data_IF_094910579141
#
_entry.id   IF_094910579141
#
_cell.length_a   1.000
_cell.length_b   1.000
_cell.length_c   1.000
_cell.angle_alpha   90.00
_cell.angle_beta   90.00
_cell.angle_gamma   90.00
#
_symmetry.space_group_name_H-M   'P 1'
#
loop_
_entity.id
_entity.type
_entity.pdbx_description
1 polymer ?
#
# COMPACT_ATOMS: atom_id res chain seq x y z
N UNK A 1 -0.87 7.25 70.58
CA UNK A 1 -0.11 6.13 70.41
C UNK A 1 -0.89 4.96 69.84
N UNK A 2 -0.14 5.05 68.45
CA UNK A 2 0.07 3.88 67.94
C UNK A 2 0.95 3.86 66.28
N UNK A 3 1.75 3.34 66.70
CA UNK A 3 2.91 3.00 65.57
C UNK A 3 3.03 1.51 65.69
N UNK A 4 2.61 1.20 63.97
CA UNK A 4 2.92 -0.31 63.92
C UNK A 4 3.12 0.08 62.44
N UNK A 5 4.47 -1.00 61.44
CA UNK A 5 5.40 -0.84 60.69
C UNK A 5 5.27 -2.04 60.18
N UNK A 6 6.31 -1.98 58.92
CA UNK A 6 6.18 -3.06 58.12
C UNK A 6 5.77 -2.72 56.54
N UNK A 7 6.54 -2.92 55.34
CA UNK A 7 7.23 -3.56 54.59
C UNK A 7 7.30 -3.68 53.04
N UNK A 8 8.33 -3.22 52.27
CA UNK A 8 8.45 -2.80 51.04
C UNK A 8 7.70 -4.05 50.70
N UNK A 9 7.20 -4.59 49.78
CA UNK A 9 7.09 -5.49 47.51
C UNK A 9 6.87 -4.48 47.08
N UNK A 10 7.85 -3.85 46.58
CA UNK A 10 8.16 -3.48 45.24
C UNK A 10 7.27 -4.44 43.84
N UNK A 11 6.85 -4.26 43.23
CA UNK A 11 5.96 -5.00 41.70
C UNK A 11 6.41 -4.06 40.90
N UNK A 12 7.46 -4.59 40.55
CA UNK A 12 7.28 -4.21 39.19
C UNK A 12 6.87 -4.55 38.15
N UNK A 13 5.59 -3.97 37.89
CA UNK A 13 4.91 -4.49 36.30
C UNK A 13 5.80 -4.34 35.14
N UNK A 14 6.35 -5.34 34.66
CA UNK A 14 7.12 -5.28 33.83
C UNK A 14 6.09 -5.05 32.42
N UNK A 15 5.40 -4.49 32.31
CA UNK A 15 4.78 -4.12 31.21
C UNK A 15 5.33 -3.97 29.31
N UNK A 16 5.10 -5.12 29.09
CA UNK A 16 5.18 -5.45 28.09
C UNK A 16 5.15 -4.84 26.84
N UNK A 17 5.43 -3.17 26.68
CA UNK A 17 5.06 -2.33 25.55
C UNK A 17 5.18 -3.34 24.19
N UNK A 18 4.06 -3.85 24.14
CA UNK A 18 3.90 -4.45 22.68
C UNK A 18 3.68 -2.93 21.81
N UNK A 19 4.85 -2.66 21.30
CA UNK A 19 4.42 -1.07 20.20
C UNK A 19 3.45 -1.88 19.05
N UNK A 20 2.39 -2.44 19.27
CA UNK A 20 1.36 -1.80 17.99
C UNK A 20 1.73 -1.37 17.38
N UNK A 21 2.87 -1.13 16.57
CA UNK A 21 2.67 -0.13 15.09
C UNK A 21 1.08 -0.37 14.48
N UNK A 22 -0.03 0.67 14.53
CA UNK A 22 -1.17 0.61 13.89
C UNK A 22 -0.51 1.04 12.53
N UNK A 23 -0.31 -0.02 11.43
CA UNK A 23 0.01 0.13 9.93
C UNK A 23 -1.03 -0.35 9.78
N UNK A 24 -1.88 0.37 8.35
CA UNK A 24 -2.61 -0.46 7.48
C UNK A 24 -2.22 -1.74 7.15
N UNK A 25 -3.27 -2.70 7.09
CA UNK A 25 -2.95 -3.55 6.43
C UNK A 25 -3.71 -3.90 5.29
N UNK A 26 -3.22 -4.30 4.08
CA UNK A 26 -4.13 -5.32 2.88
C UNK A 26 -3.79 -6.41 2.39
N UNK A 27 -4.34 -6.57 1.56
CA UNK A 27 -4.13 -8.24 0.65
C UNK A 27 -4.49 -7.61 -0.35
N UNK A 28 -4.08 -7.98 -1.72
CA UNK A 28 -4.28 -7.55 -3.17
C UNK A 28 -4.19 -9.19 -3.79
N UNK A 29 -4.69 -9.28 -4.68
CA UNK A 29 -4.58 -10.41 -5.46
C UNK A 29 -4.12 -9.60 -6.32
N UNK A 30 -2.96 -10.17 -7.37
CA UNK A 30 -2.17 -9.67 -8.49
C UNK A 30 -2.46 -10.58 -9.35
N UNK A 31 -2.41 -10.43 -11.22
CA UNK A 31 -2.15 -11.38 -12.05
C UNK A 31 -0.93 -11.17 -12.55
N UNK A 32 0.27 -12.03 -13.55
CA UNK A 32 1.40 -11.76 -14.25
C UNK A 32 1.33 -10.92 -14.83
N UNK A 33 2.04 -10.49 -15.27
CA UNK A 33 2.23 -9.35 -16.28
C UNK A 33 1.14 -8.33 -16.49
N UNK A 34 -0.20 -8.17 -15.20
CA UNK A 34 -1.15 -7.35 -15.51
C UNK A 34 -0.99 -6.45 -14.15
N UNK A 35 -1.07 -5.09 -14.55
CA UNK A 35 -0.97 -4.02 -13.48
C UNK A 35 -2.22 -4.18 -12.33
N UNK A 36 -2.12 -4.43 -11.03
CA UNK A 36 -3.19 -4.11 -10.19
C UNK A 36 -3.28 -3.12 -9.33
N UNK A 37 -4.26 -2.21 -9.41
CA UNK A 37 -4.91 -1.37 -8.06
C UNK A 37 -4.36 -2.24 -7.18
N UNK A 38 -3.39 -1.34 -5.95
CA UNK A 38 -3.31 -1.23 -4.47
C UNK A 38 -4.49 -0.67 -3.88
N UNK A 39 -4.67 0.52 -4.19
CA UNK A 39 -5.59 1.43 -3.27
C UNK A 39 -5.54 2.96 -4.28
N UNK A 40 -6.52 3.54 -3.86
CA UNK A 40 -7.01 5.08 -4.57
C UNK A 40 -6.83 5.91 -3.30
N UNK A 41 -6.29 7.69 -2.91
CA UNK A 41 -6.67 8.33 -2.88
C UNK A 41 -6.90 9.26 -3.58
N UNK A 42 -8.28 9.94 -2.68
CA UNK A 42 -8.88 10.84 -3.38
C UNK A 42 -9.93 11.68 -2.51
N UNK A 43 -9.37 12.57 -1.55
CA UNK A 43 -10.11 13.52 -0.59
C UNK A 43 -10.86 14.74 -1.36
N UNK A 44 -12.21 15.05 -0.87
CA UNK A 44 -12.87 16.64 -1.43
C UNK A 44 -12.73 17.78 -0.01
N UNK A 45 -12.78 18.64 -0.08
CA UNK A 45 -13.64 19.87 0.70
C UNK A 45 -15.01 19.98 0.91
N UNK A 46 -15.25 21.03 1.49
CA UNK A 46 -16.48 20.89 1.82
C UNK A 46 -17.15 21.49 0.21
N UNK A 47 -16.12 22.09 -0.36
CA UNK A 47 -16.96 22.99 -1.67
C UNK A 47 -16.90 21.52 -2.97
N UNK A 48 -16.36 20.47 -2.48
CA UNK A 48 -16.38 19.22 -3.70
C UNK A 48 -14.77 19.84 -4.45
N UNK A 49 -14.21 20.44 -4.19
CA UNK A 49 -12.63 20.84 -4.49
C UNK A 49 -11.29 19.61 -4.16
N UNK A 50 -10.70 19.21 -5.19
CA UNK A 50 -9.79 18.23 -4.79
C UNK A 50 -9.00 18.77 -3.65
N UNK A 51 -8.78 17.76 -2.68
CA UNK A 51 -7.63 18.52 -1.25
C UNK A 51 -6.16 17.81 -1.98
N UNK A 52 -4.95 17.97 -0.85
CA UNK A 52 -3.58 18.25 -1.78
C UNK A 52 -3.67 16.31 -1.59
N UNK A 53 -2.95 15.76 -2.68
CA UNK A 53 -2.69 14.59 -2.63
C UNK A 53 -1.43 14.03 -2.35
N UNK A 54 -1.69 13.06 -1.76
CA UNK A 54 -0.57 12.43 -0.92
C UNK A 54 0.85 12.24 -1.31
N UNK A 55 2.35 12.74 -0.93
CA UNK A 55 3.36 12.09 -1.04
C UNK A 55 3.61 10.78 -0.76
N UNK A 56 3.66 9.90 -1.93
CA UNK A 56 4.00 8.47 -1.60
C UNK A 56 5.33 8.48 -1.34
N UNK A 57 5.71 7.20 -0.50
CA UNK A 57 7.12 6.97 -0.06
C UNK A 57 7.60 5.48 0.18
N UNK A 58 7.85 5.12 -0.57
CA UNK A 58 8.19 3.22 -0.55
C UNK A 58 9.27 3.29 0.63
N UNK A 59 8.67 2.38 2.00
CA UNK A 59 9.71 2.12 3.00
C UNK A 59 9.80 0.34 2.76
N UNK A 60 8.89 -0.32 1.98
CA UNK A 60 9.63 -1.65 1.66
C UNK A 60 9.48 -2.06 -0.06
N UNK A 61 10.51 -1.99 -0.18
CA UNK A 61 10.09 -2.78 -2.01
C UNK A 61 9.69 -4.01 -1.89
N UNK A 62 8.68 -3.92 -3.02
CA UNK A 62 8.21 -5.48 -3.80
C UNK A 62 9.31 -6.49 -3.72
N UNK A 63 10.11 -7.72 -3.58
CA UNK A 63 10.87 -8.58 -3.93
C UNK A 63 10.37 -8.83 -5.64
N UNK A 64 9.10 -9.36 -5.77
CA UNK A 64 8.93 -9.69 -7.47
C UNK A 64 8.21 -8.70 -7.91
N UNK A 65 8.20 -7.11 -7.76
CA UNK A 65 7.53 -6.24 -8.86
C UNK A 65 8.05 -5.37 -8.49
N UNK A 66 7.38 -4.22 -9.17
CA UNK A 66 7.54 -3.00 -8.92
C UNK A 66 5.82 -2.03 -8.45
N UNK A 67 5.89 -1.29 -8.13
CA UNK A 67 4.81 -0.22 -7.89
C UNK A 67 5.11 0.97 -8.36
N UNK A 68 4.50 1.67 -8.97
CA UNK A 68 4.03 3.41 -9.19
C UNK A 68 2.45 4.09 -9.17
N UNK A 69 2.04 5.53 -9.23
CA UNK A 69 1.46 6.21 -9.29
C UNK A 69 1.15 6.89 -10.20
N UNK A 70 -0.24 6.86 -10.62
CA UNK A 70 -0.91 7.66 -12.13
C UNK A 70 -2.10 8.65 -11.02
N UNK A 71 -1.90 10.21 -11.31
CA UNK A 71 -3.32 10.55 -11.26
C UNK A 71 -4.39 10.49 -11.84
N UNK A 72 -5.26 10.12 -11.57
CA UNK A 72 -6.65 9.93 -12.11
C UNK A 72 -7.74 10.61 -11.24
N UNK A 73 -8.92 10.67 -12.35
CA UNK A 73 -10.13 11.47 -11.09
C UNK A 73 -10.77 10.53 -10.48
N UNK A 74 -11.75 10.45 -10.01
CA UNK A 74 -12.85 9.76 -9.19
C UNK A 74 -13.82 10.09 -8.76
N UNK A 75 -14.81 9.18 -9.26
CA UNK A 75 -16.11 9.49 -9.02
C UNK A 75 -16.30 9.01 -7.33
N UNK A 76 -16.88 10.47 -6.57
CA UNK A 76 -17.20 10.17 -5.06
C UNK A 76 -18.31 8.94 -5.29
N UNK A 77 -17.95 7.85 -4.58
CA UNK A 77 -18.99 6.87 -4.05
C UNK A 77 -20.09 7.44 -3.11
N UNK A 78 -21.62 6.62 -3.43
CA UNK A 78 -22.31 7.03 -2.74
C UNK A 78 -21.98 6.52 -1.18
N UNK A 79 -21.36 6.06 -0.89
CA UNK A 79 -21.04 5.34 0.72
C UNK A 79 -19.83 6.24 1.23
N UNK A 80 -19.04 7.34 0.51
CA UNK A 80 -18.34 7.95 1.34
C UNK A 80 -18.51 8.83 2.25
N UNK A 81 -18.56 8.63 3.20
CA UNK A 81 -19.14 9.08 4.42
C UNK A 81 -18.66 10.67 4.85
N UNK A 82 -17.66 11.15 4.57
CA UNK A 82 -16.93 12.11 5.26
C UNK A 82 -17.37 13.43 3.56
N UNK A 83 -17.54 12.62 2.61
CA UNK A 83 -18.10 13.52 1.73
C UNK A 83 -19.10 13.38 0.59
N UNK A 84 -20.44 13.20 1.88
CA UNK A 84 -21.29 12.62 1.39
C UNK A 84 -21.97 13.49 0.45
N UNK A 85 -21.39 15.14 0.54
CA UNK A 85 -22.13 16.76 -0.40
C UNK A 85 -21.44 16.28 -1.41
N UNK A 86 -20.37 15.80 -1.82
CA UNK A 86 -19.54 15.78 -2.83
C UNK A 86 -20.35 14.19 -3.54
N UNK A 87 -21.04 13.33 -3.37
CA UNK A 87 -21.43 12.03 -4.13
C UNK A 87 -21.61 12.86 -5.58
N UNK A 88 -21.14 11.82 -6.13
CA UNK A 88 -21.30 11.89 -7.99
C UNK A 88 -20.20 12.67 -8.55
N UNK A 89 -19.77 13.82 -7.53
CA UNK A 89 -18.72 14.21 -8.60
C UNK A 89 -17.38 13.64 -8.66
N UNK A 90 -16.57 13.93 -9.83
CA UNK A 90 -15.27 13.42 -9.98
C UNK A 90 -14.41 14.54 -9.12
N UNK A 91 -13.08 13.62 -8.36
CA UNK A 91 -12.18 14.76 -7.93
C UNK A 91 -11.47 13.81 -7.95
N UNK A 92 -9.97 14.69 -8.24
CA UNK A 92 -8.58 14.29 -8.71
C UNK A 92 -7.82 13.75 -7.61
N UNK A 93 -7.17 12.43 -7.70
CA UNK A 93 -6.84 11.43 -6.51
C UNK A 93 -5.34 10.48 -7.43
N UNK A 94 -5.10 9.78 -6.48
CA UNK A 94 -3.80 9.00 -6.84
C UNK A 94 -4.35 7.78 -6.91
N UNK A 95 -3.70 6.89 -8.05
CA UNK A 95 -3.93 5.49 -7.66
C UNK A 95 -2.47 4.79 -8.12
N UNK A 96 -2.39 3.98 -6.73
CA UNK A 96 -1.53 3.08 -6.73
C UNK A 96 -1.21 1.35 -7.36
N UNK A 97 -0.51 1.35 -8.27
CA UNK A 97 -0.28 0.28 -9.23
C UNK A 97 0.89 -0.61 -8.89
N UNK A 98 0.31 -1.76 -8.96
CA UNK A 98 1.33 -3.17 -8.65
C UNK A 98 1.56 -3.86 -9.89
N UNK A 99 2.63 -4.29 -10.47
CA UNK A 99 2.53 -4.87 -11.42
C UNK A 99 4.01 -6.18 -11.22
N UNK A 100 3.63 -7.39 -11.28
CA UNK A 100 4.42 -8.55 -11.01
C UNK A 100 5.77 -8.36 -12.11
N UNK A 101 6.46 -9.01 -11.76
CA UNK A 101 8.06 -9.29 -12.75
C UNK A 101 7.07 -10.59 -13.41
N UNK A 102 7.47 -10.46 -14.76
CA UNK A 102 7.00 -11.56 -16.07
C UNK A 102 7.65 -12.66 -14.94
N UNK A 103 6.54 -13.65 -15.50
CA UNK A 103 6.77 -15.14 -14.76
C UNK A 103 6.79 -15.72 -13.69
N UNK A 104 6.95 -14.52 -12.77
CA UNK A 104 6.50 -14.79 -11.39
C UNK A 104 4.87 -15.04 -10.82
N UNK A 105 5.24 -15.77 -9.99
CA UNK A 105 3.43 -16.36 -9.39
C UNK A 105 4.32 -16.50 -7.85
N UNK A 106 3.18 -16.05 -6.84
CA UNK A 106 3.62 -16.55 -5.52
C UNK A 106 3.45 -15.25 -4.60
N UNK A 107 3.95 -15.38 -3.25
CA UNK A 107 3.65 -14.25 -2.08
C UNK A 107 4.88 -12.94 -2.57
N UNK A 108 4.86 -12.08 -2.75
CA UNK A 108 5.11 -10.81 -2.50
C UNK A 108 4.77 -9.61 -1.64
N UNK A 109 5.58 -8.45 -1.20
CA UNK A 109 5.21 -7.59 0.36
C UNK A 109 5.71 -6.16 -0.08
N UNK A 110 4.97 -5.04 0.07
CA UNK A 110 5.89 -3.53 0.00
C UNK A 110 5.00 -3.02 1.15
N UNK A 111 5.70 -1.88 1.51
CA UNK A 111 5.27 -1.04 2.53
C UNK A 111 5.78 0.22 1.91
N UNK A 112 4.31 1.15 2.26
CA UNK A 112 4.59 2.81 1.98
C UNK A 112 4.03 3.37 2.71
N UNK A 113 4.15 5.13 2.58
CA UNK A 113 3.55 6.27 3.26
C UNK A 113 3.01 6.83 2.43
N UNK A 114 2.13 7.24 2.67
CA UNK A 114 0.79 8.22 2.12
C UNK A 114 1.15 9.02 3.10
N UNK A 115 1.57 10.63 2.39
CA UNK A 115 1.79 11.06 3.19
C UNK A 115 1.38 12.93 3.11
N UNK A 116 0.14 13.68 3.76
CA UNK A 116 -0.28 15.29 3.68
C UNK A 116 0.31 15.46 4.35
N UNK A 117 0.14 17.19 4.94
CA UNK A 117 -0.13 17.63 6.09
C UNK A 117 -0.36 17.70 7.28
N UNK A 118 -1.74 16.73 6.99
CA UNK A 118 -2.62 16.52 8.21
C UNK A 118 -2.49 14.87 8.58
N UNK A 119 -2.01 14.26 7.93
CA UNK A 119 -1.65 12.81 7.73
C UNK A 119 -0.76 11.98 7.33
N UNK A 120 -0.26 10.93 7.79
CA UNK A 120 0.84 10.12 7.81
C UNK A 120 -0.01 8.81 8.07
N UNK A 121 -0.14 7.76 6.85
CA UNK A 121 -0.26 7.06 6.61
C UNK A 121 0.29 5.50 5.89
N UNK A 122 1.05 4.47 7.26
CA UNK A 122 1.88 3.47 6.66
C UNK A 122 0.96 2.08 6.40
N UNK A 123 1.21 1.90 5.23
CA UNK A 123 0.64 0.81 4.49
C UNK A 123 1.35 -0.56 4.51
N UNK A 124 1.02 -1.61 5.16
CA UNK A 124 1.98 -2.80 5.13
C UNK A 124 0.79 -3.44 3.72
N UNK A 125 1.64 -4.26 2.24
CA UNK A 125 0.34 -5.18 1.43
C UNK A 125 1.12 -6.25 0.97
N UNK A 126 0.30 -7.07 1.64
CA UNK A 126 0.59 -8.78 1.12
C UNK A 126 0.24 -8.80 -0.46
N UNK A 127 0.88 -9.17 -1.26
CA UNK A 127 0.34 -9.30 -2.91
C UNK A 127 0.50 -10.96 -2.93
N UNK A 128 -0.35 -11.45 -3.52
CA UNK A 128 -0.80 -12.92 -3.75
C UNK A 128 -1.14 -12.74 -5.80
N UNK A 129 0.34 -13.00 -6.16
CA UNK A 129 0.20 -13.32 -7.77
C UNK A 129 -0.23 -14.39 -7.80
N UNK A 130 -0.86 -14.66 -8.95
CA UNK A 130 -1.63 -15.85 -9.76
C UNK A 130 -0.26 -16.06 -11.07
N UNK A 131 -0.86 -16.97 -11.69
CA UNK A 131 -0.34 -17.33 -12.84
C UNK A 131 -0.77 -16.33 -13.95
N UNK A 132 -0.28 -15.97 -15.21
CA UNK A 132 -0.85 -15.19 -16.48
C UNK A 132 -2.37 -16.74 -16.93
N UNK A 133 -3.48 -16.29 -17.27
CA UNK A 133 -4.29 -16.76 -17.72
C UNK A 133 -3.88 -17.78 -18.85
N UNK A 134 -2.60 -16.98 -20.19
CA UNK A 134 -2.37 -17.79 -21.15
C UNK A 134 -1.30 -19.03 -20.81
N UNK A 135 -0.32 -18.39 -19.73
CA UNK A 135 0.34 -19.59 -18.98
C UNK A 135 0.28 -21.04 -18.62
N UNK A 136 -1.08 -21.66 -18.37
CA UNK A 136 -1.84 -22.31 -17.86
C UNK A 136 -2.41 -23.54 -18.96
N UNK A 137 -1.78 -23.12 -20.31
CA UNK A 137 -2.27 -23.69 -21.85
C UNK A 137 -0.61 -24.22 -22.67
N UNK A 138 0.20 -23.61 -21.81
CA UNK A 138 1.49 -24.19 -22.72
C UNK A 138 2.70 -24.30 -21.73
N UNK A 139 2.94 -25.42 -21.29
CA UNK A 139 3.92 -26.40 -20.13
C UNK A 139 5.36 -26.33 -21.53
N UNK A 140 6.40 -25.15 -21.81
CA UNK A 140 7.48 -25.52 -22.31
C UNK A 140 8.31 -23.97 -22.28
N UNK A 141 9.10 -23.51 -21.22
CA UNK A 141 9.59 -22.67 -21.04
C UNK A 141 10.86 -23.07 -20.21
N UNK A 142 12.05 -23.03 -21.38
CA UNK A 142 13.67 -23.05 -21.16
C UNK A 142 13.75 -22.15 -19.72
N UNK A 143 14.49 -22.61 -18.65
CA UNK A 143 15.03 -21.96 -17.67
C UNK A 143 16.43 -21.49 -18.07
N UNK A 144 15.97 -20.01 -19.14
CA UNK A 144 17.14 -19.19 -19.40
C UNK A 144 17.29 -17.75 -18.89
N UNK A 145 17.86 -17.52 -17.65
CA UNK A 145 18.42 -16.64 -17.69
C UNK A 145 17.49 -15.56 -16.64
N UNK A 146 17.35 -16.02 -15.87
CA UNK A 146 16.99 -14.82 -14.42
C UNK A 146 18.06 -13.81 -14.25
N UNK A 147 18.17 -12.72 -14.81
CA UNK A 147 19.34 -11.08 -14.52
C UNK A 147 18.38 -10.84 -13.32
N UNK A 148 18.50 -11.10 -12.09
CA UNK A 148 17.34 -10.46 -11.35
C UNK A 148 17.33 -9.32 -11.24
N UNK A 149 16.74 -8.77 -11.75
CA UNK A 149 16.46 -6.81 -12.26
C UNK A 149 16.69 -6.72 -10.67
N UNK A 150 17.29 -5.57 -10.55
CA UNK A 150 17.17 -4.86 -8.89
C UNK A 150 15.90 -4.53 -7.95
N UNK A 151 15.68 -5.10 -7.03
CA UNK A 151 14.59 -4.57 -6.38
C UNK A 151 14.32 -2.78 -6.12
N UNK A 152 13.38 -2.42 -6.46
CA UNK A 152 12.84 -0.73 -6.22
C UNK A 152 13.46 -0.22 -5.25
N UNK A 153 14.06 0.81 -5.83
CA UNK A 153 14.94 1.72 -4.68
C UNK A 153 13.87 2.04 -3.26
N UNK A 154 14.30 2.32 -2.44
CA UNK A 154 13.53 2.95 -1.49
C UNK A 154 13.51 4.43 -1.39
N UNK A 155 12.23 5.09 -1.28
CA UNK A 155 12.09 6.68 -1.29
C UNK A 155 10.69 6.67 -1.87
N UNK A 156 10.33 7.47 -2.63
CA UNK A 156 9.12 8.26 -3.35
C UNK A 156 8.91 7.71 -4.23
N UNK A 157 7.89 7.30 -4.69
CA UNK A 157 7.08 5.93 -5.25
C UNK A 157 7.45 6.81 -6.92
N UNK A 158 7.30 6.08 -7.76
CA UNK A 158 7.57 6.93 -8.81
C UNK A 158 6.43 6.77 -9.99
N UNK A 159 6.08 7.73 -11.02
CA UNK A 159 5.00 7.85 -11.82
C UNK A 159 4.92 6.42 -12.60
N UNK A 160 4.00 6.19 -13.06
CA UNK A 160 3.77 4.96 -13.87
C UNK A 160 3.79 5.54 -14.83
N UNK A 161 4.75 4.51 -16.00
CA UNK A 161 5.63 5.11 -16.96
C UNK A 161 4.13 4.47 -18.22
N UNK A 162 3.39 5.84 -18.93
CA UNK A 162 2.50 5.25 -19.53
C UNK A 162 3.76 4.55 -21.30
N UNK A 163 3.27 3.77 -21.45
CA UNK A 163 3.98 3.20 -22.88
C UNK A 163 3.26 4.42 -24.19
N UNK A 164 4.03 5.50 -24.55
CA UNK A 164 3.50 5.98 -25.57
C UNK A 164 3.83 5.04 -26.73
N UNK A 165 2.37 4.60 -27.04
CA UNK A 165 1.90 4.27 -28.81
C UNK A 165 2.65 4.70 -30.05
#
# INVERSE_FOLDING_TARGET
MRRLILGVLSSVLAMDISCFAQGNEMTVTARASEETVIEGYADADNTCAPVELPRLSLVKSPEHGIVCYRIEDFEVAGDSGRDQACIGRWIRGISIFYLARPGYSGPDSLRYEAITDRRRDRVTVRVRVLPDAASASNLSVDPGGSSREPAMSIGPIPACVIPVS
#
